data_IF_925075389275
#
_entry.id   IF_925075389275
#
_cell.length_a   1.000
_cell.length_b   1.000
_cell.length_c   1.000
_cell.angle_alpha   90.00
_cell.angle_beta   90.00
_cell.angle_gamma   90.00
#
_symmetry.space_group_name_H-M   'P 1'
#
loop_
_entity.id
_entity.type
_entity.pdbx_description
1 polymer ?
#
# COMPACT_ATOMS: atom_id res chain seq x y z
N UNK A 1 -25.38 -3.21 23.79
CA UNK A 1 -25.46 -2.83 22.21
C UNK A 1 -25.08 -4.87 21.78
N UNK A 2 -26.23 -4.95 21.24
CA UNK A 2 -26.18 -6.36 20.28
C UNK A 2 -24.83 -6.61 19.33
N UNK A 3 -23.80 -6.59 19.59
CA UNK A 3 -23.23 -6.93 18.77
C UNK A 3 -23.11 -7.74 17.56
N UNK A 4 -23.70 -7.22 16.26
CA UNK A 4 -24.17 -8.02 15.07
C UNK A 4 -23.53 -8.94 14.41
N UNK A 5 -23.36 -10.28 14.49
CA UNK A 5 -22.19 -11.11 14.66
C UNK A 5 -22.22 -11.03 12.65
N UNK A 6 -20.93 -10.60 12.15
CA UNK A 6 -20.84 -10.93 10.94
C UNK A 6 -20.73 -12.08 10.40
N UNK A 7 -21.48 -12.66 9.17
CA UNK A 7 -21.70 -13.98 8.87
C UNK A 7 -20.08 -14.25 8.39
N UNK A 8 -19.87 -15.23 7.79
CA UNK A 8 -18.62 -16.24 7.08
C UNK A 8 -18.50 -15.41 5.77
N UNK A 9 -19.78 -15.96 5.46
CA UNK A 9 -19.58 -15.23 4.12
C UNK A 9 -20.69 -13.77 4.00
N UNK A 10 -20.24 -13.23 3.00
CA UNK A 10 -21.15 -11.22 3.23
C UNK A 10 -21.20 -11.24 1.35
N UNK A 11 -22.08 -10.53 1.54
CA UNK A 11 -22.05 -10.14 -0.38
C UNK A 11 -21.68 -8.80 -0.42
N UNK A 12 -21.41 -8.14 -1.42
CA UNK A 12 -20.91 -7.08 -1.85
C UNK A 12 -21.24 -5.63 -1.47
N UNK A 13 -23.00 -6.17 -0.91
CA UNK A 13 -23.73 -5.01 -0.76
C UNK A 13 -23.22 -4.82 0.90
N UNK A 14 -23.24 -6.08 1.82
CA UNK A 14 -22.26 -5.60 2.89
C UNK A 14 -21.27 -5.07 3.14
N UNK A 15 -20.52 -5.74 2.27
CA UNK A 15 -18.87 -5.26 2.24
C UNK A 15 -18.63 -3.96 2.07
N UNK A 16 -19.45 -3.43 1.02
CA UNK A 16 -19.75 -2.10 0.45
C UNK A 16 -19.97 -1.00 1.75
N UNK A 17 -21.12 -1.32 2.74
CA UNK A 17 -21.32 -0.94 3.82
C UNK A 17 -20.26 -0.90 5.13
N UNK A 18 -19.68 -1.90 5.28
CA UNK A 18 -18.79 -2.13 6.14
C UNK A 18 -17.34 -0.96 6.32
N UNK A 19 -16.98 -1.03 4.97
CA UNK A 19 -15.69 -1.13 4.33
C UNK A 19 -15.72 0.45 3.80
N UNK A 20 -17.10 1.50 3.28
CA UNK A 20 -17.47 2.53 2.77
C UNK A 20 -17.08 2.46 1.21
N UNK A 21 -16.18 1.38 0.65
CA UNK A 21 -15.88 1.39 -0.38
C UNK A 21 -17.77 0.80 -1.56
N UNK A 22 -17.41 1.72 -2.57
CA UNK A 22 -18.02 1.44 -3.23
C UNK A 22 -17.96 0.36 -4.05
N UNK A 23 -19.33 -0.55 -4.36
CA UNK A 23 -19.49 -1.83 -5.47
C UNK A 23 -18.21 -2.02 -6.25
N UNK A 24 -18.52 -0.84 -7.46
CA UNK A 24 -17.86 -0.67 -8.60
C UNK A 24 -15.95 -0.86 -7.84
N UNK A 25 -15.76 -0.10 -6.92
CA UNK A 25 -14.21 -0.41 -6.45
C UNK A 25 -14.32 -1.98 -5.95
N UNK A 26 -14.92 -2.14 -5.42
CA UNK A 26 -14.87 -3.83 -5.23
C UNK A 26 -14.40 -4.53 -6.11
N UNK A 27 -15.22 -4.32 -7.37
CA UNK A 27 -15.46 -5.41 -8.32
C UNK A 27 -13.92 -4.88 -9.05
N UNK A 28 -13.61 -4.00 -8.76
CA UNK A 28 -12.09 -3.55 -9.68
C UNK A 28 -11.01 -4.00 -8.77
N UNK A 29 -11.16 -3.91 -7.39
CA UNK A 29 -10.18 -4.78 -6.42
C UNK A 29 -10.25 -6.85 -6.71
N UNK A 30 -11.23 -6.76 -7.07
CA UNK A 30 -11.67 -8.78 -7.83
C UNK A 30 -11.00 -8.53 -8.94
N UNK A 31 -10.75 -7.75 -9.57
CA UNK A 31 -10.40 -7.80 -10.96
C UNK A 31 -9.00 -7.67 -10.83
N UNK A 32 -8.25 -6.68 -10.11
CA UNK A 32 -6.77 -6.49 -9.87
C UNK A 32 -6.56 -8.24 -9.16
N UNK A 33 -6.96 -8.65 -8.94
CA UNK A 33 -6.93 -9.83 -7.48
C UNK A 33 -6.66 -9.33 -6.29
N UNK A 34 -6.62 -8.39 -6.09
CA UNK A 34 -6.54 -7.55 -4.49
C UNK A 34 -7.51 -8.44 -3.51
N UNK A 35 -8.95 -8.99 -3.77
CA UNK A 35 -9.59 -9.70 -3.06
C UNK A 35 -10.36 -10.83 -4.05
N UNK A 36 -10.89 -11.81 -2.86
CA UNK A 36 -10.89 -12.76 -3.93
C UNK A 36 -12.85 -13.40 -3.31
N UNK A 37 -13.31 -13.44 -4.02
CA UNK A 37 -14.77 -14.34 -4.41
C UNK A 37 -15.10 -15.38 -4.52
N UNK A 38 -15.95 -15.85 -3.71
CA UNK A 38 -16.86 -17.55 -4.28
C UNK A 38 -18.39 -17.30 -4.97
N UNK A 39 -19.03 -17.54 -5.80
CA UNK A 39 -20.36 -17.92 -6.03
C UNK A 39 -21.25 -18.64 -4.76
N UNK A 40 -22.34 -18.11 -4.69
CA UNK A 40 -23.05 -19.58 -3.52
C UNK A 40 -24.39 -20.08 -5.05
N UNK A 41 -24.70 -21.13 -4.47
CA UNK A 41 -25.83 -21.66 -5.50
C UNK A 41 -26.88 -21.20 -6.17
N UNK A 42 -27.07 -20.06 -5.30
CA UNK A 42 -27.71 -18.71 -6.48
C UNK A 42 -26.66 -18.10 -7.49
N UNK A 43 -25.63 -18.25 -7.78
CA UNK A 43 -25.05 -17.78 -8.51
C UNK A 43 -24.23 -16.00 -8.14
N UNK A 44 -24.91 -15.85 -6.61
CA UNK A 44 -24.26 -14.50 -6.63
C UNK A 44 -22.95 -14.65 -5.53
N UNK A 45 -22.36 -13.27 -5.91
CA UNK A 45 -20.81 -13.16 -5.33
C UNK A 45 -20.89 -12.96 -3.88
N UNK A 46 -19.73 -13.93 -2.83
CA UNK A 46 -19.34 -13.78 -1.56
C UNK A 46 -18.72 -13.57 -1.45
N UNK A 47 -17.88 -12.96 -0.09
CA UNK A 47 -16.58 -13.03 -0.02
C UNK A 47 -16.59 -13.28 1.36
N UNK A 48 -15.25 -13.82 1.94
CA UNK A 48 -15.25 -14.06 3.42
C UNK A 48 -15.26 -13.00 4.07
N UNK A 49 -15.69 -13.20 5.41
CA UNK A 49 -15.86 -11.63 6.31
C UNK A 49 -14.23 -10.81 6.44
N UNK A 50 -12.84 -11.90 6.30
CA UNK A 50 -11.62 -11.41 6.42
C UNK A 50 -11.48 -10.43 5.60
N UNK A 51 -12.24 -10.74 4.61
CA UNK A 51 -12.07 -9.15 3.08
C UNK A 51 -12.26 -8.05 3.53
N UNK A 52 -12.64 -8.01 4.83
CA UNK A 52 -13.11 -6.32 5.36
C UNK A 52 -11.95 -5.72 5.62
N UNK A 53 -11.23 -6.76 6.09
CA UNK A 53 -9.82 -6.14 6.65
C UNK A 53 -8.95 -6.02 5.73
N UNK A 54 -9.21 -6.87 4.63
CA UNK A 54 -8.40 -6.65 3.24
C UNK A 54 -8.39 -5.06 2.73
N UNK A 55 -9.58 -5.08 2.76
CA UNK A 55 -10.10 -3.87 2.08
C UNK A 55 -9.88 -2.62 2.59
N UNK A 56 -9.78 -2.83 3.96
CA UNK A 56 -9.49 -1.42 4.84
C UNK A 56 -7.91 -1.34 5.31
N UNK A 57 -7.42 -2.47 5.12
CA UNK A 57 -5.54 -2.61 4.79
C UNK A 57 -5.63 -1.51 3.33
N UNK A 58 -6.08 -2.18 2.32
CA UNK A 58 -5.96 -1.20 1.26
C UNK A 58 -6.47 -0.08 1.62
N UNK A 59 -7.32 0.48 1.70
CA UNK A 59 -7.43 2.01 1.80
C UNK A 59 -6.65 2.87 2.63
N UNK A 60 -5.85 2.36 3.35
CA UNK A 60 -4.83 2.33 4.78
C UNK A 60 -3.80 2.94 3.54
N UNK A 61 -3.50 1.76 3.17
CA UNK A 61 -2.21 1.32 2.11
C UNK A 61 -2.25 3.34 1.45
N UNK A 62 -3.46 3.01 0.92
CA UNK A 62 -2.93 3.90 -0.68
C UNK A 62 -3.47 5.47 -0.08
N UNK A 63 -4.09 5.75 1.34
CA UNK A 63 -3.71 7.07 1.93
C UNK A 63 -2.02 6.95 2.22
N UNK A 64 -1.94 6.40 2.71
CA UNK A 64 0.08 6.16 2.89
C UNK A 64 0.85 6.22 1.56
N UNK A 65 0.44 6.71 0.38
CA UNK A 65 1.12 6.47 -0.65
C UNK A 65 1.73 5.41 -1.44
N UNK A 66 1.02 4.03 -0.75
CA UNK A 66 1.32 2.97 -1.21
C UNK A 66 0.42 2.41 -2.64
N UNK A 67 0.81 1.58 -3.58
CA UNK A 67 0.11 1.71 -5.11
C UNK A 67 -0.53 0.41 -4.82
N UNK A 68 -1.29 0.40 -5.61
CA UNK A 68 -2.64 -1.46 -5.82
C UNK A 68 -1.55 -1.73 -5.71
N UNK A 69 -0.01 -1.73 -6.86
CA UNK A 69 0.75 -2.93 -7.08
C UNK A 69 1.63 -3.50 -6.19
N UNK A 70 1.90 -2.72 -5.24
CA UNK A 70 2.92 -2.88 -3.96
C UNK A 70 2.12 -3.76 -3.04
N UNK A 71 0.56 -3.16 -2.58
CA UNK A 71 -0.37 -3.87 -2.35
C UNK A 71 -0.84 -5.54 -2.38
N UNK A 72 -0.51 -5.91 -3.70
CA UNK A 72 -0.74 -6.90 -4.43
C UNK A 72 0.11 -7.82 -3.79
N UNK A 73 1.44 -7.45 -4.52
CA UNK A 73 2.39 -7.96 -4.11
C UNK A 73 2.52 -8.57 -2.43
N UNK A 74 2.49 -7.71 -1.62
CA UNK A 74 2.26 -8.38 -0.18
C UNK A 74 1.14 -9.44 0.10
N UNK A 75 -0.01 -9.21 -0.60
CA UNK A 75 -1.42 -9.88 -0.20
C UNK A 75 -1.18 -11.88 -1.01
N UNK A 76 -0.30 -11.35 -2.18
CA UNK A 76 0.13 -12.84 -2.98
C UNK A 76 1.02 -13.69 -2.30
N UNK A 77 2.02 -13.05 -1.31
CA UNK A 77 2.76 -13.82 -0.48
C UNK A 77 2.09 -14.57 0.57
N UNK A 78 0.75 -14.25 1.17
CA UNK A 78 -0.34 -15.08 1.79
C UNK A 78 -0.77 -16.30 1.35
N UNK A 79 -0.59 -17.31 2.18
CA UNK A 79 -0.50 -18.83 1.36
C UNK A 79 -2.03 -18.97 1.15
N UNK A 80 -2.93 -18.68 1.67
CA UNK A 80 -4.32 -18.61 1.06
C UNK A 80 -5.10 -17.38 1.81
N UNK A 81 -5.95 -16.57 0.75
CA UNK A 81 -6.61 -15.54 0.48
C UNK A 81 -7.74 -15.69 1.01
N UNK A 82 -8.37 -16.98 1.10
CA UNK A 82 -9.77 -17.66 1.24
C UNK A 82 -9.86 -17.78 2.93
N UNK A 83 -8.84 -18.23 3.67
CA UNK A 83 -8.73 -18.92 5.39
C UNK A 83 -7.63 -18.22 5.40
N UNK A 84 -7.14 -16.75 6.01
CA UNK A 84 -6.27 -16.05 6.78
C UNK A 84 -6.20 -16.32 8.08
N UNK A 85 -5.26 -16.77 8.67
CA UNK A 85 -4.73 -17.12 9.88
C UNK A 85 -4.44 -15.71 11.18
N UNK A 86 -4.11 -15.93 12.00
CA UNK A 86 -3.86 -15.23 12.86
C UNK A 86 -2.02 -14.93 12.32
N UNK A 87 -1.37 -16.17 12.33
CA UNK A 87 -0.19 -16.28 11.82
C UNK A 87 0.16 -15.51 10.05
N UNK A 88 -0.62 -15.69 9.56
CA UNK A 88 -0.36 -14.87 8.10
C UNK A 88 -0.63 -13.48 8.62
N UNK A 89 -1.42 -12.98 9.51
CA UNK A 89 -1.75 -11.20 9.70
C UNK A 89 -0.43 -10.65 9.71
N UNK A 90 -0.02 -11.08 10.98
CA UNK A 90 1.66 -11.07 11.53
C UNK A 90 2.45 -11.15 11.03
N UNK A 91 2.91 -12.37 10.00
CA UNK A 91 3.79 -12.56 9.24
C UNK A 91 3.72 -10.82 8.29
N UNK A 92 2.74 -10.23 7.81
CA UNK A 92 2.04 -9.59 7.01
C UNK A 92 2.48 -8.36 7.54
N UNK A 93 2.23 -8.25 8.67
CA UNK A 93 2.15 -6.97 9.58
C UNK A 93 3.46 -7.20 9.85
N UNK A 94 4.60 -7.88 9.87
CA UNK A 94 6.11 -7.70 10.08
C UNK A 94 6.77 -6.82 8.96
N UNK A 95 6.04 -7.65 7.53
CA UNK A 95 6.65 -7.07 6.18
C UNK A 95 6.53 -5.85 6.31
N UNK A 96 4.98 -5.61 6.49
CA UNK A 96 4.45 -4.23 5.95
C UNK A 96 5.37 -3.39 6.85
N UNK A 97 5.88 -3.52 8.29
CA UNK A 97 6.42 -2.51 9.27
C UNK A 97 8.28 -2.43 8.93
N UNK A 98 8.62 -3.27 7.86
CA UNK A 98 9.94 -3.29 7.20
C UNK A 98 9.91 -2.23 6.26
N UNK A 99 8.51 -2.45 5.23
CA UNK A 99 8.56 -1.23 4.24
C UNK A 99 8.10 0.02 4.71
N UNK A 100 6.90 -0.07 5.60
CA UNK A 100 7.01 1.38 6.40
C UNK A 100 8.23 2.10 6.85
N UNK A 101 9.41 1.10 7.54
CA UNK A 101 9.92 2.03 7.61
C UNK A 101 11.33 2.55 6.90
N UNK A 102 11.34 1.83 5.75
CA UNK A 102 12.18 2.48 4.34
C UNK A 102 11.61 3.08 3.76
N UNK A 103 10.90 3.32 4.27
CA UNK A 103 9.69 4.52 3.74
C UNK A 103 9.62 6.10 4.42
N UNK A 104 10.19 5.42 5.46
CA UNK A 104 9.91 6.81 6.20
C UNK A 104 11.43 7.18 6.28
N UNK A 105 12.49 6.66 6.48
CA UNK A 105 13.91 6.58 5.84
C UNK A 105 14.03 7.78 4.89
N UNK A 106 13.08 7.39 3.90
CA UNK A 106 13.42 7.99 2.30
C UNK A 106 12.93 9.67 2.67
N UNK A 107 11.95 9.47 3.04
CA UNK A 107 10.57 10.47 2.96
C UNK A 107 11.79 11.46 4.04
N UNK A 108 12.28 10.83 5.44
CA UNK A 108 13.24 11.89 6.33
C UNK A 108 14.31 12.20 5.48
N UNK A 109 15.19 11.29 5.42
CA UNK A 109 16.01 11.84 4.26
C UNK A 109 16.04 13.31 2.82
N UNK A 110 14.83 13.14 2.54
CA UNK A 110 14.40 14.15 1.55
C UNK A 110 13.98 15.11 1.99
N UNK A 111 13.25 15.01 3.57
CA UNK A 111 12.70 15.95 4.43
C UNK A 111 13.93 17.25 4.68
N UNK A 112 15.05 16.40 4.94
CA UNK A 112 16.59 16.87 5.49
C UNK A 112 17.06 17.79 3.98
N UNK A 113 17.33 17.15 3.09
CA UNK A 113 18.01 17.52 1.78
C UNK A 113 16.77 18.53 1.39
N UNK A 114 15.49 19.00 1.93
CA UNK A 114 14.93 19.80 1.65
C UNK A 114 15.23 21.35 2.64
N UNK A 115 15.37 20.96 3.38
CA UNK A 115 15.00 22.28 4.70
C UNK A 115 17.15 22.63 4.79
N UNK A 116 17.88 21.99 4.01
CA UNK A 116 19.48 21.94 3.99
C UNK A 116 19.45 23.18 2.59
N UNK A 117 18.58 22.83 1.62
CA UNK A 117 18.50 23.70 0.23
C UNK A 117 17.83 25.01 1.07
N UNK A 118 17.26 25.16 1.74
CA UNK A 118 16.37 25.79 2.19
C UNK A 118 17.01 26.87 2.94
N UNK A 119 17.95 26.64 4.19
CA UNK A 119 18.95 27.05 4.46
C UNK A 119 19.74 27.25 4.52
N UNK A 120 20.44 26.61 3.29
CA UNK A 120 21.65 27.32 2.39
C UNK A 120 21.55 28.12 1.16
N UNK A 121 20.25 28.72 1.15
CA UNK A 121 19.41 30.24 0.23
C UNK A 121 20.60 30.46 -1.09
N UNK A 122 20.94 28.51 -1.48
CA UNK A 122 21.67 28.97 -2.89
C UNK A 122 20.50 28.78 -3.91
N UNK A 123 20.46 29.64 -5.03
CA UNK A 123 19.60 29.22 -6.46
C UNK A 123 20.92 28.84 -7.23
N UNK A 124 21.98 28.45 -6.96
CA UNK A 124 23.05 27.90 -7.43
C UNK A 124 23.10 26.58 -8.25
N UNK A 125 22.46 26.31 -8.99
CA UNK A 125 22.81 24.74 -9.62
C UNK A 125 24.44 23.90 -9.45
N UNK A 126 25.05 25.08 -9.00
CA UNK A 126 26.76 24.32 -8.86
C UNK A 126 26.78 24.52 -7.77
N UNK A 127 26.24 24.32 -6.71
CA UNK A 127 26.33 23.85 -5.54
C UNK A 127 25.48 22.99 -4.50
N UNK A 128 24.02 22.45 -5.56
CA UNK A 128 23.00 21.72 -4.97
C UNK A 128 23.14 20.35 -5.04
N UNK A 129 23.25 20.19 -3.67
CA UNK A 129 23.62 18.25 -3.10
C UNK A 129 22.25 17.67 -4.05
N UNK A 130 21.28 18.27 -4.32
CA UNK A 130 19.87 17.74 -4.98
C UNK A 130 19.98 17.75 -6.83
N UNK A 131 21.01 17.81 -6.80
CA UNK A 131 21.37 18.21 -8.15
C UNK A 131 22.86 17.91 -8.57
N UNK A 132 23.35 17.05 -8.22
CA UNK A 132 24.54 17.20 -8.16
C UNK A 132 25.84 18.05 -8.75
N UNK A 133 26.50 18.33 -7.84
CA UNK A 133 26.96 19.56 -7.98
C UNK A 133 28.10 19.30 -9.12
N UNK A 134 28.56 19.87 -10.17
CA UNK A 134 29.31 19.99 -11.34
C UNK A 134 28.83 18.83 -12.22
N UNK A 135 27.34 18.40 -12.10
CA UNK A 135 27.07 17.11 -13.19
C UNK A 135 28.03 15.70 -12.85
N UNK A 136 28.80 15.35 -11.59
CA UNK A 136 29.87 14.28 -11.89
C UNK A 136 29.30 12.98 -11.83
N UNK A 137 28.10 12.69 -11.29
CA UNK A 137 27.39 11.78 -11.18
C UNK A 137 26.61 11.89 -12.38
N UNK A 138 26.54 12.54 -13.72
CA UNK A 138 25.76 12.04 -14.78
C UNK A 138 27.10 11.31 -15.61
N UNK A 139 28.31 11.92 -15.36
CA UNK A 139 29.58 11.11 -16.21
C UNK A 139 29.12 9.54 -16.10
N UNK A 140 28.26 9.04 -14.69
CA UNK A 140 28.66 7.49 -14.35
C UNK A 140 26.93 7.13 -14.68
N UNK A 141 26.05 8.18 -14.83
CA UNK A 141 24.47 7.41 -15.62
C UNK A 141 23.65 8.43 -14.96
N UNK A 142 22.33 8.42 -15.23
CA UNK A 142 20.70 9.35 -15.59
C UNK A 142 20.32 9.22 -14.16
N UNK A 143 19.87 10.27 -13.67
CA UNK A 143 18.76 10.51 -12.77
C UNK A 143 19.34 10.90 -11.46
N UNK A 144 18.68 10.88 -10.25
CA UNK A 144 18.69 11.41 -8.93
C UNK A 144 19.52 10.53 -8.14
N UNK A 145 20.87 10.42 -8.21
CA UNK A 145 21.38 8.91 -7.99
C UNK A 145 22.05 9.43 -6.31
N UNK A 146 21.90 10.75 -6.06
CA UNK A 146 21.85 10.88 -4.49
C UNK A 146 20.95 10.22 -3.92
N UNK A 147 19.67 9.95 -4.16
CA UNK A 147 18.84 9.22 -3.61
C UNK A 147 18.65 7.91 -3.95
N UNK A 148 19.60 7.18 -4.56
CA UNK A 148 19.44 5.93 -5.01
C UNK A 148 20.44 4.91 -4.18
N UNK A 149 20.81 5.43 -3.74
CA UNK A 149 22.54 4.41 -2.56
C UNK A 149 21.60 4.49 -1.28
#
# INVERSE_FOLDING_TARGET
>A
MQKKLIPEWISVGMLSERTGVAVSALHFYERKGLIKSQRNDANHRQYPKHVIRIVSLIQVAQRTGFSLEEVLLELDELPNRTRITIEDWEALGIRWQAELDRKIAQLTELKSMMTDCIGCGCLSLERCKLLNPYDKLGETGTGPRLMTE
#
